data_IF_346123306286
#
_entry.id   IF_346123306286
#
_cell.length_a   1.000
_cell.length_b   1.000
_cell.length_c   1.000
_cell.angle_alpha   90.00
_cell.angle_beta   90.00
_cell.angle_gamma   90.00
#
_symmetry.space_group_name_H-M   'P 1'
#
loop_
_entity.id
_entity.type
_entity.pdbx_description
1 polymer ?
#
# COMPACT_ATOMS: atom_id res chain seq x y z
N UNK A 1 16.85 -7.62 34.15
CA UNK A 1 16.80 -7.19 32.25
C UNK A 1 17.21 -5.83 32.54
N UNK A 2 18.43 -4.88 32.06
CA UNK A 2 19.13 -4.15 32.54
C UNK A 2 18.44 -3.11 31.17
N UNK A 3 17.55 -2.15 31.04
CA UNK A 3 17.22 -1.41 30.53
C UNK A 3 17.77 -0.62 29.92
N UNK A 4 19.47 -0.63 29.01
CA UNK A 4 19.78 0.20 28.98
C UNK A 4 18.90 1.82 28.46
N UNK A 5 19.19 2.64 29.51
CA UNK A 5 18.35 4.26 29.13
C UNK A 5 18.88 4.38 27.67
N UNK A 6 17.97 4.23 26.57
CA UNK A 6 18.29 4.61 25.38
C UNK A 6 17.84 6.21 25.24
N UNK A 7 18.80 7.34 24.57
CA UNK A 7 18.37 8.61 24.71
C UNK A 7 17.77 8.41 23.42
N UNK A 8 16.54 9.79 23.65
CA UNK A 8 15.40 10.08 22.18
C UNK A 8 16.19 10.78 21.66
N UNK A 9 16.07 10.68 20.41
CA UNK A 9 15.55 9.58 19.49
C UNK A 9 16.59 8.27 19.66
N UNK A 10 15.90 7.26 19.36
CA UNK A 10 16.83 6.19 18.86
C UNK A 10 17.51 6.46 17.41
N UNK A 11 18.17 6.48 16.96
CA UNK A 11 18.90 6.46 15.50
C UNK A 11 18.56 4.78 14.40
N UNK A 12 18.76 4.02 15.73
CA UNK A 12 18.42 2.75 15.02
C UNK A 12 17.12 2.31 14.79
N UNK A 13 16.00 3.08 15.34
CA UNK A 13 14.55 2.90 15.00
C UNK A 13 14.11 3.99 13.99
N UNK A 14 15.13 5.10 13.86
CA UNK A 14 14.67 6.06 12.96
C UNK A 14 15.42 5.29 11.75
N UNK A 15 15.95 4.73 11.59
CA UNK A 15 16.52 4.05 10.02
C UNK A 15 15.76 3.52 9.61
N UNK A 16 15.22 2.18 10.58
CA UNK A 16 14.43 1.03 10.47
C UNK A 16 13.05 1.79 9.78
N UNK A 17 12.58 2.78 10.22
CA UNK A 17 11.92 3.99 9.79
C UNK A 17 11.75 4.23 8.54
N UNK A 18 12.77 5.15 8.10
CA UNK A 18 13.01 5.73 6.65
C UNK A 18 12.85 4.49 6.31
N UNK A 19 13.84 3.41 6.07
CA UNK A 19 13.23 2.27 5.22
C UNK A 19 12.12 1.59 5.12
N UNK A 20 10.82 1.85 5.63
CA UNK A 20 9.87 1.70 4.99
C UNK A 20 9.29 0.63 6.09
N UNK A 21 9.75 0.39 7.58
CA UNK A 21 9.58 -0.82 8.24
C UNK A 21 8.48 0.31 9.02
N UNK A 22 7.02 -0.95 9.18
CA UNK A 22 5.93 -0.26 10.13
C UNK A 22 6.80 -0.05 11.97
N UNK A 23 6.22 0.99 12.31
CA UNK A 23 5.89 1.09 14.00
C UNK A 23 6.07 -0.47 14.43
N UNK A 24 5.34 -1.06 14.15
CA UNK A 24 4.76 -1.92 15.27
C UNK A 24 5.56 -3.32 15.23
N UNK A 25 6.20 -3.25 14.06
CA UNK A 25 7.51 -4.58 13.33
C UNK A 25 9.07 -4.11 14.02
N UNK A 26 9.09 -2.59 14.38
CA UNK A 26 10.27 -2.31 14.54
C UNK A 26 9.70 -2.49 16.57
N UNK A 27 8.55 -2.42 17.28
CA UNK A 27 8.28 -2.12 18.43
C UNK A 27 8.98 -3.88 18.80
N UNK A 28 8.08 -4.86 17.78
CA UNK A 28 8.13 -6.35 17.88
C UNK A 28 9.67 -6.74 17.78
N UNK A 29 10.77 -6.38 16.75
CA UNK A 29 12.06 -6.44 16.64
C UNK A 29 12.88 -5.93 18.36
N UNK A 30 12.53 -4.57 18.98
CA UNK A 30 12.52 -4.19 19.61
C UNK A 30 12.52 -4.59 21.06
N UNK A 31 11.54 -5.50 21.23
CA UNK A 31 11.21 -6.11 22.60
C UNK A 31 10.15 -4.99 23.59
N UNK A 32 10.12 -3.84 22.59
CA UNK A 32 9.37 -2.64 23.70
C UNK A 32 8.03 -2.27 23.11
N UNK A 33 7.07 -1.44 23.87
CA UNK A 33 5.87 -0.64 23.24
C UNK A 33 5.96 0.08 22.05
N UNK A 34 4.59 -0.17 21.12
CA UNK A 34 4.81 0.83 19.96
C UNK A 34 4.74 2.18 19.97
N UNK A 35 4.06 2.16 21.66
CA UNK A 35 3.57 3.49 21.88
C UNK A 35 5.45 4.18 22.23
N UNK A 36 6.23 3.73 22.79
CA UNK A 36 7.68 4.00 23.21
C UNK A 36 8.16 3.95 21.54
N UNK A 37 8.36 3.37 20.35
CA UNK A 37 8.83 3.82 19.20
C UNK A 37 8.21 4.89 18.92
N UNK A 38 7.32 5.64 18.82
CA UNK A 38 6.17 6.37 18.61
C UNK A 38 6.64 7.69 18.77
N UNK A 39 6.82 7.68 20.45
CA UNK A 39 7.44 8.34 21.34
C UNK A 39 8.89 9.08 21.01
N UNK A 40 9.57 8.22 20.62
CA UNK A 40 11.13 8.13 19.85
C UNK A 40 11.09 9.46 18.34
N UNK A 41 10.23 8.45 17.54
CA UNK A 41 9.73 8.94 15.60
C UNK A 41 9.35 10.02 16.11
N UNK A 42 8.57 10.54 16.71
CA UNK A 42 8.11 11.75 16.72
C UNK A 42 9.24 13.35 17.28
N UNK A 43 10.02 12.74 18.50
CA UNK A 43 11.15 13.11 18.42
C UNK A 43 12.14 13.86 17.06
N UNK A 44 11.84 12.62 16.87
CA UNK A 44 13.22 12.72 15.46
C UNK A 44 12.39 13.26 14.04
N UNK A 45 10.48 13.56 14.27
CA UNK A 45 10.17 14.45 13.22
C UNK A 45 10.48 15.71 13.45
N UNK A 46 10.41 15.47 14.69
CA UNK A 46 10.72 17.57 14.99
C UNK A 46 12.21 17.98 14.67
N UNK A 47 13.22 17.28 14.55
CA UNK A 47 14.60 17.38 14.26
C UNK A 47 14.79 17.06 12.67
N UNK A 48 14.00 16.19 11.72
CA UNK A 48 14.24 15.86 11.06
C UNK A 48 12.96 15.70 10.38
N UNK A 49 12.16 16.73 9.72
CA UNK A 49 10.51 16.22 9.05
C UNK A 49 10.45 15.31 7.74
N UNK A 50 11.69 15.37 7.17
CA UNK A 50 11.58 14.58 6.32
C UNK A 50 11.62 12.87 6.45
N UNK A 51 11.69 12.74 7.75
CA UNK A 51 11.37 10.93 7.77
C UNK A 51 10.39 10.70 7.51
N UNK A 52 9.05 11.41 7.24
CA UNK A 52 7.67 10.64 7.39
C UNK A 52 7.84 10.54 5.71
N UNK A 53 8.38 11.51 5.11
CA UNK A 53 8.11 11.24 3.64
C UNK A 53 9.18 9.98 2.83
N UNK A 54 10.68 9.94 3.78
CA UNK A 54 11.26 8.76 3.43
C UNK A 54 10.59 7.72 3.38
N UNK A 55 10.04 7.54 4.85
CA UNK A 55 9.46 6.34 4.79
C UNK A 55 8.24 6.21 4.09
N UNK A 56 7.42 7.10 3.67
CA UNK A 56 6.88 6.67 2.59
C UNK A 56 7.16 6.13 1.34
N UNK A 57 8.21 6.83 0.84
CA UNK A 57 8.67 6.18 -0.43
C UNK A 57 9.82 5.20 -0.51
N UNK A 58 9.64 4.55 0.73
CA UNK A 58 10.22 3.40 0.76
C UNK A 58 9.36 2.36 1.53
N UNK A 59 7.76 2.63 1.47
CA UNK A 59 6.57 1.56 1.63
C UNK A 59 6.74 0.97 0.50
N UNK A 60 6.32 -0.23 0.60
CA UNK A 60 6.58 -1.33 -0.89
C UNK A 60 4.91 -0.69 -1.62
N UNK A 61 5.06 -0.04 -2.95
CA UNK A 61 3.56 -0.02 -3.27
C UNK A 61 3.28 -1.21 -2.83
N UNK A 62 2.14 -1.41 -2.04
CA UNK A 62 1.10 -2.18 -2.08
C UNK A 62 0.72 -3.04 -3.60
N UNK A 63 1.00 -4.51 -3.62
CA UNK A 63 0.33 -5.22 -4.59
C UNK A 63 -1.22 -4.86 -4.66
N UNK A 64 -1.80 -4.02 -5.63
CA UNK A 64 -2.69 -3.83 -5.77
C UNK A 64 -4.21 -4.80 -5.27
N UNK A 65 -4.61 -5.24 -3.41
CA UNK A 65 -4.83 -6.09 -3.52
C UNK A 65 -6.40 -6.20 -4.17
N UNK A 66 -6.77 -7.74 -4.81
CA UNK A 66 -7.59 -8.34 -5.47
C UNK A 66 -8.72 -8.31 -4.88
N UNK A 67 -9.26 -7.45 -4.87
CA UNK A 67 -10.96 -7.28 -4.59
C UNK A 67 -11.96 -8.37 -4.58
N UNK A 68 -12.61 -9.08 -3.58
CA UNK A 68 -13.50 -10.25 -4.34
C UNK A 68 -14.38 -10.13 -5.69
N UNK A 69 -15.19 -8.99 -5.51
CA UNK A 69 -15.58 -8.61 -6.75
C UNK A 69 -14.36 -8.70 -7.79
N UNK A 70 -13.52 -8.26 -7.67
CA UNK A 70 -12.54 -8.05 -8.90
C UNK A 70 -12.03 -9.70 -9.54
N UNK A 71 -12.42 -10.72 -8.22
CA UNK A 71 -11.86 -11.95 -8.66
C UNK A 71 -13.28 -12.40 -8.88
N UNK A 72 -14.41 -12.39 -8.78
CA UNK A 72 -15.58 -12.91 -9.81
C UNK A 72 -15.56 -12.19 -10.76
N UNK A 73 -15.31 -11.35 -11.00
CA UNK A 73 -15.28 -11.21 -12.22
C UNK A 73 -14.43 -11.59 -13.39
N UNK A 74 -13.01 -11.86 -13.00
CA UNK A 74 -12.13 -12.38 -13.42
C UNK A 74 -12.86 -13.98 -14.30
N UNK A 75 -13.26 -14.81 -12.92
CA UNK A 75 -13.83 -15.65 -13.06
C UNK A 75 -14.78 -16.17 -14.15
N UNK A 76 -15.65 -14.95 -13.97
CA UNK A 76 -16.86 -14.54 -15.21
C UNK A 76 -16.31 -14.82 -16.83
N UNK A 77 -15.09 -13.65 -16.98
CA UNK A 77 -14.08 -13.48 -18.35
C UNK A 77 -13.71 -15.03 -18.71
N UNK A 78 -13.09 -15.80 -18.31
CA UNK A 78 -12.42 -16.65 -18.12
C UNK A 78 -13.38 -18.12 -18.45
N UNK A 79 -14.74 -17.83 -17.44
CA UNK A 79 -15.70 -18.77 -18.32
C UNK A 79 -16.44 -18.49 -19.44
N UNK A 80 -16.25 -16.94 -19.77
CA UNK A 80 -17.05 -17.01 -21.07
C UNK A 80 -15.69 -17.53 -22.15
N UNK A 81 -14.70 -16.90 -21.98
CA UNK A 81 -13.44 -17.60 -22.86
C UNK A 81 -13.83 -18.52 -23.46
N UNK A 82 -13.36 -19.69 -21.79
CA UNK A 82 -13.12 -21.20 -22.10
C UNK A 82 -14.69 -21.23 -23.43
N UNK A 83 -15.78 -20.89 -22.86
CA UNK A 83 -17.09 -21.00 -24.25
C UNK A 83 -17.29 -20.68 -25.01
N UNK A 84 -16.64 -19.88 -25.40
CA UNK A 84 -16.75 -19.00 -26.87
C UNK A 84 -15.51 -18.80 -27.43
N UNK A 85 -14.41 -18.67 -27.00
CA UNK A 85 -13.24 -18.71 -27.69
C UNK A 85 -12.52 -17.30 -28.03
N UNK A 86 -13.25 -16.28 -27.60
CA UNK A 86 -13.16 -14.88 -27.30
C UNK A 86 -13.66 -14.55 -26.36
N UNK A 87 -12.83 -13.01 -26.20
CA UNK A 87 -12.79 -12.09 -25.32
C UNK A 87 -14.53 -11.28 -25.50
N UNK A 88 -15.21 -11.43 -25.05
CA UNK A 88 -16.18 -10.20 -24.15
C UNK A 88 -16.23 -8.46 -24.98
N UNK A 89 -17.09 -8.28 -25.95
CA UNK A 89 -17.41 -7.19 -26.65
C UNK A 89 -18.09 -6.51 -26.40
N UNK A 90 -18.24 -5.48 -26.48
CA UNK A 90 -19.30 -4.65 -25.30
C UNK A 90 -20.82 -4.29 -26.54
N UNK A 91 -20.05 -4.70 -27.95
CA UNK A 91 -21.60 -4.64 -28.59
C UNK A 91 -22.91 -5.24 -28.63
N UNK A 92 -22.31 -6.60 -27.85
CA UNK A 92 -23.43 -7.83 -28.44
C UNK A 92 -24.36 -8.08 -27.46
N UNK A 93 -24.47 -8.06 -25.97
CA UNK A 93 -25.32 -7.83 -24.74
C UNK A 93 -24.97 -7.20 -23.76
N UNK A 94 -25.97 -6.93 -22.84
CA UNK A 94 -25.49 -5.59 -21.43
C UNK A 94 -24.94 -7.15 -20.53
N UNK A 95 -24.81 -7.86 -20.52
CA UNK A 95 -24.01 -9.06 -20.05
C UNK A 95 -22.61 -8.88 -19.96
N UNK A 96 -22.66 -8.77 -21.57
CA UNK A 96 -21.14 -9.07 -22.44
C UNK A 96 -20.37 -7.29 -21.95
N UNK A 97 -21.31 -6.95 -21.64
CA UNK A 97 -20.99 -5.01 -21.64
C UNK A 97 -20.27 -5.40 -20.57
N UNK A 98 -20.94 -5.18 -19.57
CA UNK A 98 -20.53 -5.40 -17.96
C UNK A 98 -18.71 -6.24 -17.52
N UNK A 99 -19.30 -7.11 -18.58
CA UNK A 99 -17.46 -8.06 -18.76
C UNK A 99 -16.25 -7.30 -19.19
N UNK A 100 -16.76 -6.65 -20.29
CA UNK A 100 -15.99 -5.51 -21.12
C UNK A 100 -15.63 -4.41 -20.27
N UNK A 101 -16.57 -3.79 -19.37
CA UNK A 101 -16.59 -2.73 -18.36
C UNK A 101 -15.11 -2.86 -17.67
N UNK A 102 -15.19 -4.71 -17.12
CA UNK A 102 -13.96 -5.08 -16.16
C UNK A 102 -13.31 -4.95 -16.71
N UNK A 103 -12.61 -5.41 -18.18
CA UNK A 103 -11.37 -5.45 -18.57
C UNK A 103 -10.75 -4.19 -19.01
N UNK A 104 -11.68 -3.00 -19.24
CA UNK A 104 -11.24 -1.65 -19.64
C UNK A 104 -10.89 -1.30 -18.40
N UNK A 105 -11.13 -0.99 -17.26
CA UNK A 105 -11.19 -0.78 -15.58
C UNK A 105 -9.87 -1.46 -15.36
N UNK A 106 -9.28 -2.70 -15.58
CA UNK A 106 -8.32 -3.21 -15.30
C UNK A 106 -6.89 -2.06 -16.61
N UNK A 107 -7.64 -2.57 -17.46
CA UNK A 107 -6.60 -1.85 -18.35
C UNK A 107 -6.53 0.29 -18.07
N UNK A 108 -7.27 0.73 -17.93
CA UNK A 108 -7.17 2.24 -17.01
C UNK A 108 -6.15 2.08 -16.04
N UNK A 109 -6.45 1.01 -15.28
CA UNK A 109 -5.78 0.72 -13.76
C UNK A 109 -4.23 0.79 -14.09
N UNK A 110 -4.28 0.31 -14.89
CA UNK A 110 -2.08 0.03 -15.42
C UNK A 110 -1.67 1.06 -15.81
N UNK A 111 -2.84 1.84 -16.86
CA UNK A 111 -2.24 3.29 -17.67
C UNK A 111 -2.42 4.23 -16.66
N UNK A 112 -2.93 3.99 -15.67
CA UNK A 112 -2.80 5.44 -14.56
C UNK A 112 -1.13 5.52 -14.08
N UNK A 113 -0.71 6.68 -14.22
CA UNK A 113 0.17 6.71 -13.62
C UNK A 113 0.10 6.10 -12.16
N UNK A 114 1.04 5.79 -11.17
CA UNK A 114 1.23 5.33 -9.61
C UNK A 114 0.60 6.28 -8.91
N UNK A 115 -0.19 6.94 -8.46
CA UNK A 115 -0.84 7.58 -7.00
C UNK A 115 0.43 8.51 -6.65
N UNK A 116 0.96 9.71 -7.83
CA UNK A 116 1.73 10.43 -6.67
C UNK A 116 0.97 10.67 -5.64
N UNK A 117 2.09 10.55 -3.83
CA UNK A 117 1.47 10.89 -2.58
C UNK A 117 1.08 12.15 -2.48
N UNK A 118 -0.73 12.36 -2.04
CA UNK A 118 -1.02 13.60 -2.30
C UNK A 118 -0.81 14.04 -1.02
N UNK A 119 0.49 15.39 -0.94
CA UNK A 119 0.71 16.24 0.06
C UNK A 119 -0.67 16.88 0.24
N UNK A 120 -1.43 16.67 1.01
CA UNK A 120 -2.70 17.52 1.64
C UNK A 120 -2.08 19.23 2.42
N UNK A 121 -2.57 19.94 1.83
CA UNK A 121 -2.25 20.84 2.50
C UNK A 121 -2.78 21.09 4.04
N UNK A 122 -1.78 21.42 4.73
CA UNK A 122 -2.69 21.81 6.35
C UNK A 122 -2.65 23.10 6.52
N UNK A 123 -3.95 23.44 6.40
CA UNK A 123 -4.57 24.46 7.57
C UNK A 123 -4.62 24.17 8.76
#
# INVERSE_FOLDING_TARGET
>A
MTQTRRIAPDPEWVLMYKRGMATQKIASAAGVAGSVVRYHLAIAAKQDPGIREEHKAALPVSPQRLTAAGRWNLEDVLAFYKTEGRLPIFSRSAREKARCGCIDAVRTQRRAPSPLPTLTPWT
#
